data_IF_418146987706
#
_entry.id   IF_418146987706
#
_cell.length_a   1.000
_cell.length_b   1.000
_cell.length_c   1.000
_cell.angle_alpha   90.00
_cell.angle_beta   90.00
_cell.angle_gamma   90.00
#
_symmetry.space_group_name_H-M   'P 1'
#
loop_
_entity.id
_entity.type
_entity.pdbx_description
1 polymer ?
#
# COMPACT_ATOMS: atom_id res chain seq x y z
N UNK A 1 -16.61 -14.49 28.61
CA UNK A 1 -17.01 -14.56 27.01
C UNK A 1 -15.66 -14.71 26.37
N UNK A 2 -15.22 -15.34 25.32
CA UNK A 2 -14.02 -15.53 24.59
C UNK A 2 -14.57 -14.58 23.22
N UNK A 3 -13.26 -13.78 22.85
CA UNK A 3 -13.36 -13.07 22.35
C UNK A 3 -13.86 -13.61 21.10
N UNK A 4 -15.05 -12.93 19.97
CA UNK A 4 -15.58 -13.16 18.81
C UNK A 4 -13.79 -13.20 18.09
N UNK A 5 -13.24 -13.79 17.64
CA UNK A 5 -12.42 -13.93 16.55
C UNK A 5 -12.74 -13.78 15.10
N UNK A 6 -12.23 -12.93 14.75
CA UNK A 6 -13.20 -12.41 13.19
C UNK A 6 -12.76 -13.21 12.66
N UNK A 7 -13.16 -14.08 11.56
CA UNK A 7 -12.94 -15.26 10.87
C UNK A 7 -11.45 -14.96 10.43
N UNK A 8 -10.64 -15.82 10.03
CA UNK A 8 -9.24 -15.44 9.33
C UNK A 8 -9.26 -14.89 7.65
N UNK A 9 -8.90 -14.02 6.90
CA UNK A 9 -8.84 -14.01 5.93
C UNK A 9 -8.13 -14.40 4.99
N UNK A 10 -9.36 -14.89 3.36
CA UNK A 10 -8.87 -15.64 2.91
C UNK A 10 -8.11 -15.05 1.60
N UNK A 11 -7.32 -15.41 0.72
CA UNK A 11 -6.90 -14.67 -0.86
C UNK A 11 -7.91 -14.44 -1.89
N UNK A 12 -8.88 -15.71 -1.43
CA UNK A 12 -10.18 -16.30 -2.35
C UNK A 12 -11.30 -15.04 -2.28
N UNK A 13 -11.40 -14.74 -0.84
CA UNK A 13 -12.50 -13.82 -0.30
C UNK A 13 -12.13 -12.45 -0.17
N UNK A 14 -10.28 -12.10 -0.27
CA UNK A 14 -9.84 -10.77 -0.81
C UNK A 14 -10.09 -10.23 -2.62
N UNK A 15 -9.80 -11.78 -3.06
CA UNK A 15 -10.00 -10.99 -4.87
C UNK A 15 -11.48 -10.98 -5.14
N UNK A 16 -12.38 -12.13 -4.21
CA UNK A 16 -13.58 -11.63 -4.72
C UNK A 16 -14.49 -10.29 -4.02
N UNK A 17 -14.04 -9.69 -3.43
CA UNK A 17 -14.26 -8.16 -2.76
C UNK A 17 -13.64 -7.32 -3.78
N UNK A 18 -12.27 -7.87 -3.82
CA UNK A 18 -11.50 -6.90 -4.90
C UNK A 18 -12.47 -6.45 -6.29
N UNK A 19 -13.07 -8.11 -6.83
CA UNK A 19 -13.66 -8.11 -7.77
C UNK A 19 -14.90 -7.03 -8.05
N UNK A 20 -16.06 -7.40 -7.07
CA UNK A 20 -16.77 -6.44 -7.10
C UNK A 20 -16.58 -4.78 -6.94
N UNK A 21 -15.48 -4.52 -6.17
CA UNK A 21 -15.32 -3.05 -6.30
C UNK A 21 -14.51 -2.70 -7.43
N UNK A 22 -13.69 -3.10 -7.99
CA UNK A 22 -12.38 -2.76 -9.33
C UNK A 22 -12.93 -2.13 -10.05
N UNK A 23 -14.60 -1.82 -11.05
CA UNK A 23 -14.72 -1.31 -11.61
C UNK A 23 -14.90 0.41 -11.16
N UNK A 24 -16.13 0.04 -10.49
CA UNK A 24 -16.58 1.16 -9.71
C UNK A 24 -15.10 2.16 -9.00
N UNK A 25 -13.82 1.32 -8.54
CA UNK A 25 -12.77 2.14 -8.14
C UNK A 25 -11.82 2.82 -9.42
N UNK A 26 -11.78 1.89 -9.99
CA UNK A 26 -11.00 2.53 -11.11
C UNK A 26 -11.57 3.56 -12.16
N UNK A 27 -13.26 3.65 -12.21
CA UNK A 27 -14.05 4.77 -12.74
C UNK A 27 -13.45 6.49 -11.31
N UNK A 28 -13.48 5.56 -10.33
CA UNK A 28 -13.01 6.84 -8.89
C UNK A 28 -11.78 7.73 -9.80
N UNK A 29 -10.74 6.72 -10.04
CA UNK A 29 -9.41 7.02 -10.06
C UNK A 29 -9.46 8.22 -11.63
N UNK A 30 -10.58 8.17 -12.05
CA UNK A 30 -9.56 8.46 -13.53
C UNK A 30 -10.45 10.23 -13.25
N UNK A 31 -10.91 10.31 -12.14
CA UNK A 31 -11.69 11.97 -11.43
C UNK A 31 -10.21 12.42 -10.70
N UNK A 32 -9.72 13.36 -11.00
CA UNK A 32 -8.73 14.14 -10.16
C UNK A 32 -8.94 14.74 -8.73
N UNK A 33 -8.51 13.65 -7.74
CA UNK A 33 -8.54 13.61 -6.40
C UNK A 33 -7.26 14.75 -6.19
N UNK A 34 -6.32 14.82 -6.39
CA UNK A 34 -5.31 15.68 -6.01
C UNK A 34 -5.22 16.46 -4.90
N UNK A 35 -6.31 17.44 -4.91
CA UNK A 35 -6.37 18.53 -3.97
C UNK A 35 -6.90 17.94 -2.81
N UNK A 36 -7.82 16.60 -2.73
CA UNK A 36 -8.36 15.80 -1.53
C UNK A 36 -7.29 14.90 -1.37
N UNK A 37 -6.08 14.57 -1.75
CA UNK A 37 -5.04 13.95 -1.44
C UNK A 37 -3.98 14.77 -0.53
N UNK A 38 -3.80 16.13 -1.01
CA UNK A 38 -2.80 17.24 -0.99
C UNK A 38 -3.35 17.90 0.48
N UNK A 39 -5.01 17.82 0.80
CA UNK A 39 -5.58 19.03 1.83
C UNK A 39 -5.59 17.75 3.26
N UNK A 40 -4.55 17.86 4.14
CA UNK A 40 -4.79 17.15 5.50
C UNK A 40 -5.38 17.49 6.34
N UNK A 41 -6.38 18.57 6.00
CA UNK A 41 -7.70 19.71 7.13
C UNK A 41 -8.58 20.29 6.24
N UNK A 42 -9.82 19.35 6.12
CA UNK A 42 -11.03 20.22 5.63
C UNK A 42 -11.03 20.87 4.40
N UNK A 43 -11.11 20.77 3.30
CA UNK A 43 -12.76 20.77 2.69
C UNK A 43 -12.88 19.33 2.03
N UNK A 44 -13.13 18.97 2.55
CA UNK A 44 -14.57 17.49 2.36
C UNK A 44 -15.88 18.07 1.56
N UNK A 45 -16.09 19.29 1.27
CA UNK A 45 -17.16 19.95 0.92
C UNK A 45 -17.26 19.30 -0.61
N UNK A 46 -16.61 19.45 -0.97
CA UNK A 46 -16.13 19.00 -2.78
C UNK A 46 -16.71 17.73 -2.90
N UNK A 47 -16.33 16.67 -1.92
CA UNK A 47 -16.52 15.40 -1.97
C UNK A 47 -17.49 14.53 -1.58
N UNK A 48 -18.08 15.63 -0.26
CA UNK A 48 -19.59 15.20 0.04
C UNK A 48 -20.46 14.87 -0.92
N UNK A 49 -20.66 15.58 -1.98
CA UNK A 49 -21.63 15.53 -3.26
C UNK A 49 -21.38 13.95 -3.94
N UNK A 50 -20.01 13.68 -3.56
CA UNK A 50 -19.99 12.50 -4.42
C UNK A 50 -20.24 10.99 -3.37
N UNK A 51 -20.50 11.15 -2.58
CA UNK A 51 -21.06 10.15 -1.87
C UNK A 51 -19.87 9.70 -0.70
N UNK A 52 -20.38 8.75 0.30
CA UNK A 52 -19.37 8.40 1.34
C UNK A 52 -18.08 7.36 1.17
N UNK A 53 -18.57 6.30 -0.26
CA UNK A 53 -17.22 5.82 -0.11
C UNK A 53 -15.95 6.68 -0.99
N UNK A 54 -16.46 7.57 -1.45
CA UNK A 54 -15.60 8.30 -2.23
C UNK A 54 -14.05 9.12 -0.95
N UNK A 55 -14.96 9.27 -0.07
CA UNK A 55 -13.94 10.32 0.97
C UNK A 55 -13.37 9.01 1.92
N UNK A 56 -13.50 7.29 2.22
CA UNK A 56 -13.25 6.28 2.41
C UNK A 56 -12.15 5.56 1.45
N UNK A 57 -12.13 5.76 0.15
CA UNK A 57 -11.26 5.53 -0.78
C UNK A 57 -10.12 6.58 -0.70
N UNK A 58 -10.32 7.90 -0.73
CA UNK A 58 -8.99 9.12 -0.34
C UNK A 58 -8.00 8.84 0.69
N UNK A 59 -9.15 8.38 1.46
CA UNK A 59 -8.26 8.41 3.21
C UNK A 59 -7.19 6.60 3.36
N UNK A 60 -7.55 5.70 2.31
CA UNK A 60 -7.30 4.48 1.72
C UNK A 60 -6.46 4.59 1.24
N UNK A 61 -6.41 5.38 0.15
CA UNK A 61 -5.35 5.89 -1.08
C UNK A 61 -3.93 6.31 -0.62
N UNK A 62 -4.13 7.47 0.45
CA UNK A 62 -3.55 7.96 0.98
C UNK A 62 -2.53 6.99 2.47
N UNK A 63 -3.28 5.78 2.68
CA UNK A 63 -2.85 4.84 3.76
C UNK A 63 -2.03 4.10 2.95
N UNK A 64 -2.01 3.55 1.65
CA UNK A 64 -1.46 2.79 0.90
C UNK A 64 0.01 3.21 0.21
N UNK A 65 -0.57 4.83 -0.39
CA UNK A 65 0.65 5.42 -0.57
C UNK A 65 1.77 5.94 0.18
N UNK A 66 1.21 6.08 1.52
CA UNK A 66 2.81 6.29 2.73
C UNK A 66 3.23 5.02 3.10
N UNK A 67 2.40 3.71 2.84
CA UNK A 67 2.89 2.19 3.61
C UNK A 67 4.17 1.93 2.10
N UNK A 68 3.64 2.60 0.69
CA UNK A 68 4.50 2.31 -0.38
C UNK A 68 5.87 3.01 -0.34
N UNK A 69 5.59 4.22 0.03
CA UNK A 69 6.69 5.40 0.24
C UNK A 69 7.72 4.64 1.28
N UNK A 70 7.51 4.21 2.17
CA UNK A 70 7.95 4.31 3.73
C UNK A 70 9.12 2.72 3.55
N UNK A 71 8.14 1.64 2.10
CA UNK A 71 8.89 0.51 1.68
C UNK A 71 10.55 0.73 0.97
N UNK A 72 9.65 1.91 -0.02
CA UNK A 72 10.79 2.55 -0.73
C UNK A 72 12.05 3.03 -0.69
N UNK A 73 11.66 4.08 1.13
CA UNK A 73 12.86 4.60 1.66
C UNK A 73 13.97 3.48 2.28
N UNK A 74 13.00 2.36 2.65
CA UNK A 74 13.65 0.97 3.12
C UNK A 74 14.45 0.43 2.31
N UNK A 75 14.00 0.18 1.47
CA UNK A 75 14.94 -0.73 0.09
C UNK A 75 15.82 0.71 -0.71
N UNK A 76 15.68 1.52 -0.57
CA UNK A 76 17.14 2.68 -0.85
C UNK A 76 17.86 2.82 0.52
N UNK A 77 17.31 2.42 1.86
CA UNK A 77 18.15 2.90 2.54
C UNK A 77 19.40 1.93 2.99
N UNK A 78 18.82 0.41 2.45
CA UNK A 78 19.47 -1.27 2.62
C UNK A 78 20.18 -1.06 1.91
N UNK A 79 20.03 -0.44 0.49
CA UNK A 79 21.00 -0.30 -0.64
C UNK A 79 22.37 0.35 -0.44
N UNK A 80 21.96 1.57 0.26
CA UNK A 80 23.23 2.50 1.02
C UNK A 80 24.03 2.07 1.67
N UNK A 81 23.23 0.95 2.29
CA UNK A 81 24.22 0.55 3.00
C UNK A 81 24.93 -1.21 2.54
N UNK A 82 25.08 -1.37 1.62
CA UNK A 82 25.57 -2.25 0.57
C UNK A 82 24.71 -3.60 0.88
N UNK A 83 23.74 -3.43 1.10
CA UNK A 83 22.80 -4.52 1.55
C UNK A 83 21.36 -4.60 0.15
N UNK A 84 22.39 -5.04 -0.45
CA UNK A 84 21.13 -5.06 -2.12
C UNK A 84 19.88 -5.84 -1.86
N UNK A 85 18.93 -5.95 -3.18
CA UNK A 85 17.94 -6.28 -2.83
C UNK A 85 17.57 -7.76 -2.28
N UNK A 86 16.92 -7.85 -1.07
CA UNK A 86 16.30 -9.00 -0.54
C UNK A 86 15.98 -9.92 -1.76
N UNK A 87 16.39 -10.88 -1.84
CA UNK A 87 16.02 -12.43 -2.80
C UNK A 87 14.27 -12.51 -2.57
N UNK A 88 13.48 -12.61 -3.57
CA UNK A 88 12.20 -13.71 -2.92
C UNK A 88 12.48 -14.61 -2.77
N UNK A 89 12.16 -15.02 -1.14
CA UNK A 89 12.83 -15.87 -0.56
C UNK A 89 13.23 -15.90 1.14
N UNK A 90 13.94 -14.65 0.73
CA UNK A 90 14.65 -14.25 2.19
C UNK A 90 13.67 -13.80 3.18
N UNK A 91 13.32 -14.68 4.28
CA UNK A 91 12.56 -14.30 4.96
C UNK A 91 13.66 -13.69 6.18
N UNK A 92 14.99 -13.48 5.94
CA UNK A 92 15.97 -13.44 7.03
C UNK A 92 16.14 -12.12 7.59
N UNK A 93 16.42 -11.54 6.37
CA UNK A 93 16.65 -9.92 6.00
C UNK A 93 15.66 -8.80 6.77
N UNK A 94 14.05 -9.09 6.45
CA UNK A 94 13.24 -7.73 6.49
C UNK A 94 13.17 -7.88 8.39
N UNK A 95 13.02 -8.55 9.38
CA UNK A 95 12.68 -8.27 10.37
C UNK A 95 14.02 -7.82 11.22
N UNK A 96 15.18 -8.02 10.84
CA UNK A 96 16.46 -7.04 11.57
C UNK A 96 16.56 -5.66 11.12
N UNK A 97 16.33 -5.56 10.18
CA UNK A 97 16.36 -3.90 9.23
C UNK A 97 15.04 -2.60 9.87
N UNK A 98 14.21 -3.90 10.41
CA UNK A 98 13.52 -2.54 10.92
C UNK A 98 13.35 -1.63 11.72
N UNK A 99 13.99 -2.02 13.05
CA UNK A 99 14.38 -1.49 14.12
C UNK A 99 15.82 0.02 13.63
N UNK A 100 16.57 -0.48 13.03
CA UNK A 100 17.50 0.07 12.14
C UNK A 100 17.18 1.20 11.18
N UNK A 101 15.98 0.97 10.42
CA UNK A 101 15.30 1.97 9.60
C UNK A 101 14.82 2.63 10.63
N UNK A 102 13.97 2.27 10.97
CA UNK A 102 12.73 3.26 12.20
C UNK A 102 13.70 4.40 12.74
N UNK A 103 14.94 3.90 13.53
CA UNK A 103 15.93 4.70 13.87
C UNK A 103 16.46 5.45 13.29
N UNK A 104 16.63 4.87 11.79
CA UNK A 104 17.24 6.01 10.82
C UNK A 104 16.56 7.13 10.41
N UNK A 105 15.31 6.81 10.36
CA UNK A 105 14.55 7.33 10.21
C UNK A 105 14.00 8.69 10.93
N UNK A 106 14.43 8.70 12.31
CA UNK A 106 14.44 9.40 13.59
C UNK A 106 12.78 9.08 14.10
N UNK A 107 12.48 8.09 13.91
CA UNK A 107 10.92 7.73 13.82
C UNK A 107 10.87 6.49 15.48
N UNK A 108 10.18 6.71 16.13
CA UNK A 108 9.89 5.93 16.94
C UNK A 108 9.47 4.60 16.61
N UNK A 109 10.01 2.89 17.50
CA UNK A 109 9.96 1.86 16.87
C UNK A 109 8.65 1.12 17.62
N UNK A 110 7.82 2.25 17.43
CA UNK A 110 6.57 1.72 17.94
C UNK A 110 5.23 0.69 17.13
N UNK A 111 4.41 0.46 17.85
CA UNK A 111 3.60 -0.49 17.01
C UNK A 111 2.94 -0.04 15.52
N UNK A 112 2.68 1.31 15.79
CA UNK A 112 2.32 1.45 14.40
C UNK A 112 3.07 1.80 13.50
N UNK A 113 4.53 1.76 13.26
CA UNK A 113 5.37 2.64 12.73
C UNK A 113 6.01 0.75 12.04
N UNK A 114 5.97 0.01 12.82
CA UNK A 114 6.30 -1.28 12.66
C UNK A 114 5.09 -1.80 11.57
N UNK A 115 4.20 -1.82 12.23
CA UNK A 115 2.75 -1.79 11.39
C UNK A 115 2.63 -1.74 9.78
N UNK A 116 3.24 -0.36 9.64
CA UNK A 116 2.79 0.60 8.66
C UNK A 116 4.06 0.00 7.82
N UNK A 117 5.10 -0.41 8.11
CA UNK A 117 6.42 -0.90 6.73
C UNK A 117 6.24 -2.23 7.35
N UNK A 118 5.49 -3.20 7.67
CA UNK A 118 5.53 -4.59 7.07
C UNK A 118 3.85 -4.38 6.39
N UNK A 119 2.90 -3.52 6.23
CA UNK A 119 2.21 -3.09 5.26
C UNK A 119 2.41 -2.66 3.78
N UNK A 120 3.73 -2.43 4.18
CA UNK A 120 4.69 -0.99 3.03
C UNK A 120 5.76 -2.52 2.43
N UNK A 121 6.16 -3.67 2.80
CA UNK A 121 6.57 -4.51 2.53
C UNK A 121 5.78 -5.70 1.92
N UNK A 122 4.59 -5.47 2.37
CA UNK A 122 3.58 -6.65 1.34
C UNK A 122 3.27 -5.68 0.42
N UNK A 123 2.62 -4.17 0.16
CA UNK A 123 2.69 -3.89 -0.83
C UNK A 123 3.71 -4.22 -1.93
N UNK A 124 4.88 -3.83 -1.68
CA UNK A 124 6.31 -4.10 -2.36
C UNK A 124 6.04 -5.43 -3.10
N UNK A 125 5.72 -6.62 -2.17
CA UNK A 125 5.49 -8.44 -3.14
C UNK A 125 4.92 -8.05 -3.54
N UNK A 126 3.64 -7.32 -3.88
CA UNK A 126 2.70 -7.48 -5.00
C UNK A 126 3.51 -6.50 -6.27
N UNK A 127 4.08 -5.32 -6.08
CA UNK A 127 4.35 -4.33 -6.85
C UNK A 127 6.11 -5.15 -7.85
N UNK A 128 6.89 -5.91 -6.99
CA UNK A 128 7.84 -6.92 -7.82
C UNK A 128 7.17 -7.99 -8.41
N UNK A 129 5.91 -8.56 -8.44
CA UNK A 129 5.16 -9.69 -9.17
C UNK A 129 4.85 -8.88 -10.69
N UNK A 130 4.11 -7.94 -10.25
CA UNK A 130 2.67 -7.17 -10.98
C UNK A 130 2.96 -6.13 -11.62
N UNK A 131 4.11 -5.10 -11.09
CA UNK A 131 4.28 -4.06 -11.47
C UNK A 131 4.27 -2.96 -10.42
N UNK A 132 4.51 -1.90 -10.50
CA UNK A 132 4.98 -0.74 -9.31
C UNK A 132 3.16 -0.02 -9.02
N UNK A 133 2.41 0.29 -10.11
CA UNK A 133 1.09 0.52 -10.03
C UNK A 133 0.42 -0.21 -8.78
N UNK A 134 0.36 -1.76 -8.97
CA UNK A 134 -0.75 -2.71 -9.16
C UNK A 134 -0.93 -2.05 -7.55
N UNK A 135 -0.20 -1.81 -6.40
CA UNK A 135 -0.74 -1.45 -4.98
C UNK A 135 -1.77 -0.66 -4.66
N UNK A 136 -2.09 0.33 -5.80
CA UNK A 136 -3.22 1.12 -5.66
C UNK A 136 -4.62 0.33 -5.73
N UNK A 137 -4.85 -0.79 -6.13
CA UNK A 137 -5.74 -1.45 -6.32
C UNK A 137 -6.30 -2.44 -5.26
N UNK A 138 -5.74 -2.83 -4.24
CA UNK A 138 -5.90 -2.76 -2.65
C UNK A 138 -7.05 -2.04 -2.32
N UNK A 139 -6.90 -0.51 -2.53
CA UNK A 139 -7.49 0.49 -2.08
C UNK A 139 -8.87 0.30 -1.33
N UNK A 140 -9.72 -0.25 -2.22
CA UNK A 140 -11.30 -0.74 -2.15
C UNK A 140 -11.42 -2.35 -0.56
N UNK A 141 -9.96 -2.70 -1.10
CA UNK A 141 -10.03 -4.08 0.13
C UNK A 141 -9.24 -3.83 0.85
N UNK A 142 -8.88 -2.72 1.84
CA UNK A 142 -7.63 -2.32 2.62
C UNK A 142 -7.59 -3.18 3.68
N UNK A 143 -8.52 -2.99 4.38
CA UNK A 143 -9.10 -3.83 5.62
C UNK A 143 -8.84 -5.10 5.58
N UNK A 144 -9.27 -5.76 4.77
CA UNK A 144 -8.99 -6.99 4.20
C UNK A 144 -8.03 -7.50 4.12
N UNK A 145 -6.91 -7.09 3.15
CA UNK A 145 -5.65 -7.14 2.63
C UNK A 145 -4.56 -6.66 4.10
N UNK A 146 -4.54 -5.57 4.98
CA UNK A 146 -3.95 -5.53 5.87
C UNK A 146 -3.83 -7.00 7.24
N UNK A 147 -4.93 -7.53 6.71
CA UNK A 147 -5.70 -9.04 7.68
C UNK A 147 -5.18 -10.08 7.38
N UNK A 148 -4.48 -10.03 5.91
CA UNK A 148 -3.63 -11.16 5.11
C UNK A 148 -2.63 -11.61 5.86
N UNK A 149 -2.38 -13.13 6.34
CA UNK A 149 -0.95 -13.36 6.25
C UNK A 149 0.10 -13.46 5.53
N UNK A 150 1.13 -14.34 5.53
CA UNK A 150 2.16 -14.42 4.71
C UNK A 150 1.40 -15.69 3.74
N UNK A 151 1.15 -16.73 4.30
CA UNK A 151 0.75 -17.76 3.65
C UNK A 151 -0.53 -17.44 2.40
N UNK A 152 -1.73 -16.45 2.83
CA UNK A 152 -2.56 -16.22 2.20
C UNK A 152 -2.21 -14.87 1.22
N UNK A 153 -1.15 -13.86 1.52
CA UNK A 153 -0.72 -13.35 0.73
C UNK A 153 -0.31 -14.22 -0.79
N UNK A 154 0.71 -15.29 -0.69
CA UNK A 154 1.47 -15.80 -1.35
C UNK A 154 0.36 -16.42 -2.34
N UNK A 155 -0.61 -17.02 -1.80
CA UNK A 155 -1.82 -17.70 -2.48
C UNK A 155 -2.85 -16.19 -3.17
N UNK A 156 -2.76 -15.32 -2.45
CA UNK A 156 -3.38 -14.57 -3.44
C UNK A 156 -2.46 -13.93 -4.63
N UNK A 157 -1.23 -14.13 -4.60
CA UNK A 157 -0.70 -13.85 -5.37
C UNK A 157 -0.23 -14.74 -6.81
N UNK A 158 -0.71 -15.98 -6.33
CA UNK A 158 -0.78 -16.94 -7.61
C UNK A 158 -2.12 -17.04 -8.17
N UNK A 159 -3.29 -17.13 -7.30
CA UNK A 159 -4.68 -16.70 -8.17
C UNK A 159 -4.51 -15.10 -8.96
N UNK A 160 -4.08 -14.39 -8.77
CA UNK A 160 -3.66 -13.38 -9.36
C UNK A 160 -3.33 -13.12 -10.99
N UNK A 161 -2.07 -14.23 -10.25
CA UNK A 161 -0.81 -15.08 -11.75
C UNK A 161 -2.19 -15.32 -12.61
N UNK A 162 -3.27 -16.55 -12.44
CA UNK A 162 -3.66 -17.60 -12.87
C UNK A 162 -4.73 -17.03 -13.26
N UNK A 163 -5.41 -15.75 -12.78
CA UNK A 163 -7.16 -15.39 -13.07
C UNK A 163 -6.95 -13.51 -14.21
N UNK A 164 -6.24 -12.92 -13.76
CA UNK A 164 -5.91 -11.79 -14.48
C UNK A 164 -5.19 -11.68 -15.62
N UNK A 165 -5.53 -11.39 -16.49
CA UNK A 165 -5.21 -11.36 -17.69
C UNK A 165 -4.34 -9.93 -18.21
N UNK A 166 -4.99 -8.80 -17.55
CA UNK A 166 -4.59 -7.45 -17.65
C UNK A 166 -3.84 -7.27 -16.70
N UNK A 167 -3.46 -7.62 -15.70
CA UNK A 167 -3.09 -6.82 -14.11
C UNK A 167 -1.81 -6.22 -14.46
N UNK A 168 -0.69 -6.86 -15.33
CA UNK A 168 0.30 -6.17 -15.84
C UNK A 168 -0.43 -4.30 -16.46
N UNK A 169 -1.50 -4.40 -17.27
CA UNK A 169 -2.07 -3.30 -18.13
C UNK A 169 -2.82 -2.48 -17.16
N UNK A 170 -3.62 -2.77 -16.06
CA UNK A 170 -4.05 -2.16 -14.90
C UNK A 170 -2.87 -1.69 -14.38
N UNK A 171 -1.64 -2.64 -13.75
CA UNK A 171 -0.37 -2.00 -12.67
C UNK A 171 0.24 -0.50 -13.46
N UNK A 172 0.25 -0.66 -15.07
CA UNK A 172 1.07 0.52 -15.75
C UNK A 172 -0.48 1.21 -15.63
N UNK A 173 -1.60 1.21 -15.96
CA UNK A 173 -2.49 2.53 -15.85
C UNK A 173 -2.43 2.72 -13.91
N UNK A 174 -1.91 2.57 -13.47
CA UNK A 174 -2.02 2.99 -12.04
C UNK A 174 -0.71 3.41 -11.74
N UNK A 175 0.27 3.27 -12.55
CA UNK A 175 1.49 3.78 -11.95
C UNK A 175 1.67 5.07 -12.26
N UNK A 176 0.76 5.83 -12.92
CA UNK A 176 0.85 6.87 -13.80
C UNK A 176 -0.03 7.26 -12.52
N UNK A 177 -0.91 7.12 -11.96
CA UNK A 177 -1.81 7.49 -10.49
C UNK A 177 -0.41 7.39 -9.27
N UNK A 178 -0.17 6.62 -9.22
CA UNK A 178 0.89 6.10 -7.93
C UNK A 178 1.86 7.77 -8.27
N UNK A 179 2.80 7.83 -9.40
CA UNK A 179 3.54 9.47 -9.32
C UNK A 179 2.95 10.08 -9.26
N UNK A 180 1.69 10.45 -9.64
CA UNK A 180 0.78 11.61 -9.91
C UNK A 180 1.15 11.92 -7.93
N UNK A 181 0.01 11.19 -7.23
CA UNK A 181 -0.62 11.45 -6.08
C UNK A 181 0.81 10.68 -4.54
N UNK A 182 1.95 9.97 -5.24
CA UNK A 182 2.66 10.02 -4.52
C UNK A 182 3.57 11.09 -3.92
N UNK A 183 3.68 12.04 -5.04
CA UNK A 183 4.58 13.06 -4.37
C UNK A 183 3.66 14.31 -3.22
N UNK A 184 1.76 13.88 -3.29
CA UNK A 184 1.63 14.53 -2.37
C UNK A 184 1.38 14.10 -1.01
N UNK A 185 1.21 12.86 -0.61
CA UNK A 185 1.30 12.09 0.32
C UNK A 185 2.85 12.01 1.44
N UNK A 186 3.80 12.02 0.75
CA UNK A 186 5.40 12.36 1.19
C UNK A 186 5.61 13.17 1.50
N UNK A 187 5.47 13.33 3.04
CA UNK A 187 6.31 15.47 3.51
C UNK A 187 7.64 15.10 2.77
N UNK A 188 7.94 15.47 1.96
CA UNK A 188 9.72 16.49 1.60
C UNK A 188 10.69 16.03 2.54
N UNK A 189 11.75 15.19 3.08
CA UNK A 189 12.43 14.99 3.89
C UNK A 189 13.01 16.53 3.89
N UNK A 190 13.05 17.88 5.33
CA UNK A 190 13.58 18.71 5.01
C UNK A 190 15.13 18.16 4.93
N UNK A 191 15.97 18.55 3.80
CA UNK A 191 17.09 18.50 3.90
C UNK A 191 17.71 19.05 4.87
N UNK A 192 18.52 18.54 5.78
CA UNK A 192 19.52 18.83 6.71
C UNK A 192 19.88 20.34 5.88
N UNK A 193 20.09 21.15 6.43
CA UNK A 193 20.88 22.18 5.99
C UNK A 193 22.04 22.08 6.49
N UNK A 194 23.01 22.54 5.19
CA UNK A 194 24.26 22.17 5.63
C UNK A 194 24.92 23.43 6.44
#
# INVERSE_FOLDING_TARGET
MPARRNPPVTAEGLLHDLSTQMERYLRFLEVDVSSAIAETNTTVVDFISRGASSRLWILRLRTILRWSSLALEEEEWLRTQGLGRAHPGSQVRGVWSMPSFLRHLGRSNDHNACSDLQQGRKLRRFEIEFGEGIALLFTPVLPTFRRLSLTEEAKAIQLLKASHANILIDAQRLLHFKSKYQALVVPRPILPIP
#
